data_IF_803063914308
#
_entry.id   IF_803063914308
#
_cell.length_a   1.000
_cell.length_b   1.000
_cell.length_c   1.000
_cell.angle_alpha   90.00
_cell.angle_beta   90.00
_cell.angle_gamma   90.00
#
_symmetry.space_group_name_H-M   'P 1'
#
loop_
_entity.id
_entity.type
_entity.pdbx_description
1 polymer ?
#
# COMPACT_ATOMS: atom_id res chain seq x y z
N UNK A 1 -28.33 63.06 19.79
CA UNK A 1 -27.81 61.43 19.49
C UNK A 1 -26.81 61.42 18.82
N UNK A 2 -25.90 60.25 19.38
CA UNK A 2 -24.97 59.65 18.69
C UNK A 2 -25.28 58.55 18.21
N UNK A 3 -25.23 57.94 16.74
CA UNK A 3 -25.28 56.82 16.44
C UNK A 3 -24.24 56.13 17.21
N UNK A 4 -24.86 54.51 17.34
CA UNK A 4 -23.69 54.19 17.75
C UNK A 4 -22.59 53.42 16.56
N UNK A 5 -21.24 53.48 17.29
CA UNK A 5 -20.07 53.02 16.15
C UNK A 5 -20.17 51.69 15.94
N UNK A 6 -19.98 51.14 14.62
CA UNK A 6 -19.91 49.66 14.13
C UNK A 6 -18.75 49.53 15.04
N UNK A 7 -18.68 47.87 15.09
CA UNK A 7 -17.74 47.12 15.83
C UNK A 7 -16.37 47.12 14.90
N UNK A 8 -15.31 47.41 15.33
CA UNK A 8 -14.15 47.63 14.67
C UNK A 8 -13.66 45.95 13.98
N UNK A 9 -13.50 45.53 13.00
CA UNK A 9 -12.86 44.17 12.37
C UNK A 9 -11.10 44.22 13.58
N UNK A 10 -11.53 43.11 14.21
CA UNK A 10 -10.38 42.48 14.69
C UNK A 10 -9.77 42.17 13.93
N UNK A 11 -8.21 41.96 13.75
CA UNK A 11 -6.89 40.98 13.30
C UNK A 11 -7.30 39.68 12.82
N UNK A 12 -7.35 39.23 11.72
CA UNK A 12 -7.90 37.80 11.34
C UNK A 12 -7.15 37.03 12.20
N UNK A 13 -7.71 36.19 13.16
CA UNK A 13 -7.10 34.84 14.11
C UNK A 13 -7.28 33.38 12.72
N UNK A 14 -6.04 32.78 12.30
CA UNK A 14 -6.26 32.10 11.18
C UNK A 14 -7.72 31.03 11.62
N UNK A 15 -8.13 30.64 10.76
CA UNK A 15 -8.95 29.89 10.89
C UNK A 15 -8.92 28.81 11.81
N UNK A 16 -9.48 27.95 13.24
CA UNK A 16 -9.06 27.32 13.57
C UNK A 16 -9.40 25.96 12.94
N UNK A 17 -8.51 25.00 13.02
CA UNK A 17 -8.67 23.45 12.29
C UNK A 17 -10.60 23.19 13.17
N UNK A 18 -11.20 22.81 12.10
CA UNK A 18 -12.25 22.11 12.51
C UNK A 18 -12.60 20.89 12.89
N UNK A 19 -11.93 19.47 12.34
CA UNK A 19 -11.21 18.52 12.60
C UNK A 19 -9.65 18.58 13.30
N UNK A 20 -9.81 17.82 14.09
CA UNK A 20 -8.27 17.35 14.92
C UNK A 20 -8.65 15.82 15.04
N UNK A 21 -7.61 16.21 14.10
CA UNK A 21 -7.44 14.12 14.43
C UNK A 21 -5.34 14.19 14.43
N UNK A 22 -5.00 13.28 15.08
CA UNK A 22 -3.51 13.13 14.71
C UNK A 22 -2.83 13.01 13.68
N UNK A 23 -1.74 13.27 13.28
CA UNK A 23 -1.35 12.58 12.65
C UNK A 23 0.27 12.28 12.35
N UNK A 24 0.59 11.11 11.92
CA UNK A 24 2.02 10.03 12.40
C UNK A 24 1.98 10.32 10.60
N UNK A 25 3.61 10.99 10.18
CA UNK A 25 4.15 10.91 8.99
C UNK A 25 5.25 9.60 9.35
N UNK A 26 5.53 9.06 10.90
CA UNK A 26 6.27 8.15 10.06
C UNK A 26 5.80 6.77 11.09
N UNK A 27 4.61 6.17 10.69
CA UNK A 27 3.86 5.57 11.69
C UNK A 27 4.86 3.93 11.40
N UNK A 28 4.59 3.29 12.16
CA UNK A 28 5.16 2.03 12.60
C UNK A 28 5.81 1.01 11.60
N UNK A 29 4.60 1.06 10.56
CA UNK A 29 4.91 0.12 9.36
C UNK A 29 6.17 0.91 8.41
N UNK A 30 5.20 2.18 8.17
CA UNK A 30 6.55 2.84 7.53
C UNK A 30 8.50 2.65 7.37
N UNK A 31 8.27 2.64 9.02
CA UNK A 31 9.50 2.86 9.90
C UNK A 31 10.34 1.47 9.88
N UNK A 32 9.30 0.64 9.80
CA UNK A 32 9.58 -1.18 10.09
C UNK A 32 10.15 -1.54 8.35
N UNK A 33 9.56 -0.88 7.51
CA UNK A 33 9.55 -1.21 6.08
C UNK A 33 10.55 -0.29 5.47
N UNK A 34 11.11 0.78 5.88
CA UNK A 34 12.43 1.58 5.94
C UNK A 34 13.90 1.14 6.74
N UNK A 35 13.81 0.56 7.88
CA UNK A 35 14.59 -0.37 8.54
C UNK A 35 14.94 -1.94 8.05
N UNK A 36 13.75 -2.87 7.15
CA UNK A 36 14.45 -3.60 6.74
C UNK A 36 15.37 -3.01 5.46
N UNK A 37 14.80 -2.55 4.44
CA UNK A 37 15.27 -2.15 3.15
C UNK A 37 16.73 -1.58 3.47
N UNK A 38 16.69 -0.82 4.74
CA UNK A 38 18.48 -0.52 4.64
C UNK A 38 19.14 -1.55 5.61
N UNK A 39 18.68 -2.27 6.03
CA UNK A 39 19.26 -3.53 6.44
C UNK A 39 19.56 -4.48 5.25
N UNK A 40 18.60 -4.93 4.25
CA UNK A 40 19.01 -5.70 2.81
C UNK A 40 20.49 -4.52 2.39
N UNK A 41 20.01 -3.12 1.86
CA UNK A 41 20.92 -2.63 1.29
C UNK A 41 22.22 -2.46 2.30
N UNK A 42 22.99 -2.62 3.33
CA UNK A 42 23.58 -2.64 4.30
C UNK A 42 24.47 -3.85 4.07
N UNK A 43 24.03 -4.92 4.32
CA UNK A 43 24.08 -6.69 3.99
C UNK A 43 25.03 -6.83 2.45
N UNK A 44 24.43 -6.28 1.28
CA UNK A 44 24.79 -6.06 -0.09
C UNK A 44 25.51 -5.23 0.03
N UNK A 45 26.11 -3.73 0.18
CA UNK A 45 27.39 -3.26 0.66
C UNK A 45 28.38 -3.90 0.99
N UNK A 46 28.11 -4.72 2.04
CA UNK A 46 29.07 -5.37 2.88
C UNK A 46 29.65 -6.61 2.05
N UNK A 47 28.89 -7.09 0.60
CA UNK A 47 29.14 -8.28 0.26
C UNK A 47 28.98 -9.90 0.51
N UNK A 48 28.22 -9.21 2.03
CA UNK A 48 27.28 -10.47 2.67
C UNK A 48 26.34 -11.30 2.48
N UNK A 49 26.83 -11.50 1.04
CA UNK A 49 25.66 -12.42 0.56
C UNK A 49 25.09 -13.70 1.42
N UNK A 50 25.77 -14.73 2.06
CA UNK A 50 25.48 -15.70 2.27
C UNK A 50 24.71 -14.91 3.44
N UNK A 51 24.92 -13.90 4.54
CA UNK A 51 24.23 -13.64 5.41
C UNK A 51 22.45 -13.62 4.91
N UNK A 52 22.77 -12.08 3.62
CA UNK A 52 21.48 -12.05 3.39
C UNK A 52 20.63 -13.50 2.67
N UNK A 53 21.14 -13.98 2.14
CA UNK A 53 20.65 -15.23 1.44
C UNK A 53 19.82 -16.27 2.80
N UNK A 54 20.66 -16.34 3.82
CA UNK A 54 19.93 -16.68 5.12
C UNK A 54 18.62 -15.84 5.57
N UNK A 55 18.70 -14.45 6.00
CA UNK A 55 17.86 -13.78 6.39
C UNK A 55 16.92 -13.33 5.07
N UNK A 56 16.60 -13.42 4.13
CA UNK A 56 15.93 -13.75 2.88
C UNK A 56 14.79 -15.30 3.52
N UNK A 57 15.65 -16.37 3.41
CA UNK A 57 15.25 -17.83 3.53
C UNK A 57 14.20 -18.06 4.94
N UNK A 58 15.03 -17.38 6.03
CA UNK A 58 14.34 -17.34 7.54
C UNK A 58 12.94 -16.72 7.38
N UNK A 59 13.09 -15.60 6.61
CA UNK A 59 11.72 -14.70 7.20
C UNK A 59 10.95 -15.06 6.14
N UNK A 60 10.90 -15.86 4.48
CA UNK A 60 10.21 -16.60 4.02
C UNK A 60 9.43 -17.37 4.12
N UNK A 61 10.26 -18.57 4.81
CA UNK A 61 9.97 -19.38 5.40
C UNK A 61 9.11 -19.53 6.70
N UNK A 62 9.11 -18.21 7.41
CA UNK A 62 8.84 -17.84 8.31
C UNK A 62 7.29 -16.81 8.44
N UNK A 63 7.30 -16.76 7.07
CA UNK A 63 5.87 -16.08 6.42
C UNK A 63 6.05 -14.47 7.26
N UNK A 64 7.16 -13.67 7.66
CA UNK A 64 7.62 -12.67 8.36
C UNK A 64 6.72 -11.74 7.39
N UNK A 65 6.49 -10.54 8.25
CA UNK A 65 5.77 -9.48 7.98
C UNK A 65 5.84 -8.05 8.11
N UNK A 66 5.79 -6.92 7.83
CA UNK A 66 5.62 -6.11 8.51
C UNK A 66 4.22 -6.14 8.87
N UNK A 67 4.20 -4.70 10.21
CA UNK A 67 2.83 -4.48 10.42
C UNK A 67 1.65 -4.17 9.07
N UNK A 68 1.86 -3.45 7.75
CA UNK A 68 1.52 -3.72 6.95
C UNK A 68 0.82 -4.34 5.93
N UNK A 69 1.48 -5.43 6.45
CA UNK A 69 1.60 -6.84 5.73
C UNK A 69 2.24 -7.62 4.56
N UNK A 70 3.38 -6.07 4.48
CA UNK A 70 4.63 -6.35 3.29
C UNK A 70 5.49 -7.54 3.29
N UNK A 71 5.93 -8.80 3.05
CA UNK A 71 6.41 -9.83 3.35
C UNK A 71 7.97 -9.25 3.87
N UNK A 72 8.59 -9.73 5.25
CA UNK A 72 9.77 -9.35 5.29
C UNK A 72 11.28 -9.65 3.95
N UNK A 73 11.24 -10.36 3.41
CA UNK A 73 11.84 -11.17 1.88
C UNK A 73 11.83 -9.85 1.42
N UNK A 74 10.43 -9.69 0.99
CA UNK A 74 10.78 -8.80 -0.28
C UNK A 74 11.43 -7.32 0.30
N UNK A 75 11.09 -7.38 1.18
CA UNK A 75 11.80 -5.87 1.97
C UNK A 75 13.32 -5.93 1.96
N UNK A 76 13.53 -6.65 2.31
CA UNK A 76 15.07 -6.98 2.32
C UNK A 76 15.62 -7.18 0.85
N UNK A 77 15.06 -7.70 0.06
CA UNK A 77 15.19 -8.14 -1.43
C UNK A 77 15.77 -6.49 -2.19
N UNK A 78 14.49 -5.52 -1.90
CA UNK A 78 14.32 -4.57 -2.28
C UNK A 78 15.59 -3.68 -2.03
N UNK A 79 15.57 -4.01 -0.90
CA UNK A 79 16.62 -3.23 0.13
C UNK A 79 18.51 -3.28 -0.91
N UNK A 80 18.45 -4.49 -0.76
CA UNK A 80 19.61 -4.88 -1.32
C UNK A 80 20.23 -4.46 -2.64
N UNK A 81 18.86 -4.73 -3.79
CA UNK A 81 18.85 -4.15 -5.22
C UNK A 81 18.66 -2.94 -5.50
N UNK A 82 18.23 -2.24 -3.99
CA UNK A 82 18.43 -0.43 -4.28
C UNK A 82 19.62 0.33 -4.96
N UNK A 83 20.60 -0.29 -4.89
CA UNK A 83 21.94 0.47 -5.57
C UNK A 83 21.57 0.53 -7.26
N UNK A 84 21.94 -0.86 -7.42
CA UNK A 84 21.56 -1.62 -8.74
C UNK A 84 20.29 -0.86 -10.07
N UNK A 85 18.96 -1.03 -8.81
CA UNK A 85 17.82 -0.70 -9.44
C UNK A 85 18.15 1.00 -9.59
N UNK A 86 18.76 1.59 -8.73
CA UNK A 86 18.53 3.02 -8.70
C UNK A 86 19.52 3.79 -10.00
N UNK A 87 20.12 3.12 -10.15
CA UNK A 87 21.13 2.58 -11.73
C UNK A 87 20.25 2.43 -12.80
N UNK A 88 19.70 1.25 -12.61
CA UNK A 88 19.12 0.61 -14.21
C UNK A 88 17.64 1.35 -14.30
N UNK A 89 16.61 2.40 -13.22
CA UNK A 89 15.66 3.05 -13.36
C UNK A 89 16.18 4.43 -13.74
N UNK A 90 17.00 4.75 -13.50
CA UNK A 90 18.39 5.88 -14.07
C UNK A 90 18.15 5.92 -15.82
N UNK A 91 19.14 4.96 -15.70
CA UNK A 91 18.65 4.05 -17.10
C UNK A 91 17.28 4.20 -18.32
N UNK A 92 15.93 3.73 -17.56
CA UNK A 92 15.23 3.86 -18.06
C UNK A 92 14.29 5.00 -18.58
N UNK A 93 14.81 5.99 -17.59
CA UNK A 93 14.39 7.64 -17.97
C UNK A 93 15.31 8.07 -18.72
N UNK A 94 16.02 7.77 -19.61
CA UNK A 94 16.93 8.20 -20.20
C UNK A 94 16.97 6.95 -21.53
N UNK A 95 15.93 6.24 -21.93
CA UNK A 95 16.06 5.11 -22.57
C UNK A 95 17.06 4.36 -23.20
N UNK A 96 17.68 3.91 -22.41
CA UNK A 96 18.73 3.34 -22.65
C UNK A 96 18.66 1.76 -21.74
N UNK A 97 18.28 1.06 -22.74
CA UNK A 97 18.15 -0.60 -22.14
C UNK A 97 19.70 -1.41 -21.59
N UNK A 98 20.14 -0.63 -22.54
CA UNK A 98 21.75 -1.34 -22.33
C UNK A 98 22.43 -1.12 -21.17
N UNK A 99 22.68 -0.10 -20.73
CA UNK A 99 23.09 0.66 -19.13
C UNK A 99 22.18 -0.25 -18.30
N UNK A 100 20.52 0.06 -18.71
CA UNK A 100 19.77 -0.43 -17.37
C UNK A 100 19.86 -2.34 -17.20
N UNK A 101 20.59 -2.80 -17.76
CA UNK A 101 20.67 -4.15 -17.60
C UNK A 101 21.85 -4.32 -17.28
N UNK A 102 23.18 -3.23 -17.41
CA UNK A 102 24.18 -3.72 -17.13
C UNK A 102 24.41 -3.34 -15.99
N UNK A 103 23.65 -2.94 -15.25
CA UNK A 103 23.68 -2.66 -13.91
C UNK A 103 23.16 -4.08 -12.66
N UNK A 104 21.92 -4.46 -13.07
CA UNK A 104 21.50 -5.53 -12.64
C UNK A 104 22.99 -6.83 -13.10
N UNK A 105 23.24 -6.67 -13.93
CA UNK A 105 24.10 -7.96 -14.27
C UNK A 105 25.27 -7.54 -13.70
N UNK A 106 26.08 -6.52 -13.43
CA UNK A 106 27.00 -6.31 -12.33
C UNK A 106 26.71 -6.31 -10.73
N UNK A 107 25.19 -6.29 -10.54
CA UNK A 107 25.17 -7.13 -9.14
C UNK A 107 24.96 -8.35 -9.15
N UNK A 108 24.35 -9.45 -10.60
CA UNK A 108 24.67 -10.95 -10.32
C UNK A 108 26.24 -11.47 -10.30
N UNK A 109 26.68 -10.59 -10.75
CA UNK A 109 28.23 -10.94 -11.26
C UNK A 109 29.18 -10.78 -9.90
N UNK A 110 28.78 -9.96 -8.98
CA UNK A 110 28.68 -10.06 -7.68
C UNK A 110 28.54 -11.27 -6.50
N UNK A 111 27.52 -11.99 -7.07
CA UNK A 111 27.01 -12.41 -6.42
C UNK A 111 27.59 -14.18 -6.74
N UNK A 112 28.80 -14.53 -6.39
CA UNK A 112 28.67 -15.86 -6.75
C UNK A 112 28.17 -16.77 -6.19
N UNK A 113 27.29 -17.94 -7.34
CA UNK A 113 27.00 -19.12 -7.01
C UNK A 113 25.14 -18.56 -7.00
N UNK A 114 24.45 -17.34 -6.98
CA UNK A 114 23.46 -16.69 -7.31
C UNK A 114 22.42 -17.92 -7.80
N UNK A 115 22.49 -18.62 -9.09
CA UNK A 115 21.94 -19.51 -9.98
C UNK A 115 21.55 -20.31 -9.07
N UNK A 116 22.34 -20.87 -7.86
CA UNK A 116 22.25 -22.11 -7.54
C UNK A 116 21.64 -21.64 -5.94
N UNK A 117 21.59 -20.31 -6.06
CA UNK A 117 20.67 -19.88 -4.34
C UNK A 117 19.73 -19.28 -4.15
N UNK A 118 18.14 -19.94 -3.93
CA UNK A 118 16.71 -19.77 -4.37
C UNK A 118 16.35 -18.14 -4.00
N UNK A 119 16.76 -17.91 -2.85
CA UNK A 119 16.32 -16.57 -2.16
C UNK A 119 17.57 -15.69 -2.95
N UNK A 120 18.31 -15.71 -3.22
CA UNK A 120 19.45 -14.51 -4.37
C UNK A 120 19.08 -14.58 -5.57
N UNK A 121 18.57 -15.95 -6.20
CA UNK A 121 18.04 -15.81 -7.57
C UNK A 121 16.71 -14.97 -7.25
N UNK A 122 15.96 -15.10 -6.52
CA UNK A 122 14.51 -14.68 -6.50
C UNK A 122 14.74 -13.21 -6.47
N UNK A 123 15.86 -12.53 -5.34
CA UNK A 123 15.95 -11.20 -5.33
C UNK A 123 16.50 -10.53 -6.47
N UNK A 124 17.03 -11.11 -7.23
CA UNK A 124 17.30 -10.72 -8.69
C UNK A 124 15.94 -10.52 -9.38
N UNK A 125 15.58 -11.41 -9.64
CA UNK A 125 14.37 -11.53 -10.06
C UNK A 125 13.47 -10.41 -9.66
N UNK A 126 13.14 -10.50 -8.94
CA UNK A 126 12.29 -9.30 -8.26
C UNK A 126 13.34 -7.39 -9.01
N UNK A 127 14.54 -7.68 -8.68
CA UNK A 127 14.66 -6.60 -9.30
C UNK A 127 14.51 -5.98 -11.02
N UNK A 128 14.92 -7.54 -11.54
CA UNK A 128 14.48 -7.75 -13.35
C UNK A 128 12.93 -7.08 -13.43
N UNK A 129 11.86 -7.40 -12.48
CA UNK A 129 10.45 -7.48 -12.57
C UNK A 129 9.90 -6.02 -12.24
N UNK A 130 11.30 -5.66 -11.42
CA UNK A 130 10.75 -3.93 -11.03
C UNK A 130 11.20 -2.84 -12.09
N UNK A 131 12.51 -3.45 -13.37
CA UNK A 131 12.72 -2.82 -13.95
C UNK A 131 12.05 -3.22 -15.48
N UNK A 132 10.67 -3.88 -15.58
CA UNK A 132 10.63 -4.40 -16.05
C UNK A 132 8.88 -3.99 -16.25
N UNK A 133 8.23 -3.39 -15.23
CA UNK A 133 7.95 -2.82 -14.74
C UNK A 133 7.66 -0.92 -14.81
N UNK A 134 9.05 -0.29 -14.56
CA UNK A 134 9.48 0.82 -15.00
C UNK A 134 9.13 0.39 -16.37
N UNK A 135 10.03 -0.07 -17.66
CA UNK A 135 10.06 0.18 -19.31
C UNK A 135 7.76 0.20 -19.27
N UNK A 136 7.11 -0.63 -18.76
CA UNK A 136 5.76 -0.37 -18.78
C UNK A 136 5.28 0.31 -19.34
N UNK A 137 5.67 1.49 -17.84
CA UNK A 137 5.14 2.76 -17.30
C UNK A 137 5.40 3.79 -18.93
N UNK A 138 6.48 3.36 -19.62
CA UNK A 138 6.94 4.23 -20.43
C UNK A 138 6.19 4.67 -22.06
N UNK A 139 5.49 5.55 -22.53
CA UNK A 139 4.78 5.39 -23.67
C UNK A 139 5.79 5.06 -24.63
N UNK A 140 4.86 3.44 -25.19
CA UNK A 140 5.47 2.48 -25.65
C UNK A 140 5.65 2.78 -27.60
N UNK A 141 7.03 2.51 -27.65
CA UNK A 141 8.08 1.70 -28.89
C UNK A 141 8.22 0.25 -28.81
N UNK A 142 9.03 -0.43 -29.98
CA UNK A 142 9.22 -1.31 -29.59
C UNK A 142 10.48 -1.52 -28.95
N UNK A 143 11.47 -0.99 -28.71
CA UNK A 143 12.48 -0.44 -28.04
C UNK A 143 12.34 -0.88 -26.14
N UNK A 144 10.88 0.04 -25.87
CA UNK A 144 10.29 -0.81 -24.58
C UNK A 144 9.74 -1.91 -24.07
N UNK A 145 8.92 -2.43 -25.27
CA UNK A 145 8.68 -3.71 -25.15
C UNK A 145 9.85 -4.93 -25.28
N UNK A 146 10.45 -4.71 -25.99
CA UNK A 146 11.98 -5.48 -26.17
C UNK A 146 12.68 -5.92 -24.82
N UNK A 147 13.17 -4.45 -24.64
CA UNK A 147 13.93 -4.05 -22.91
C UNK A 147 13.05 -4.77 -22.17
N UNK A 148 11.71 -4.79 -21.86
CA UNK A 148 10.63 -5.63 -20.99
C UNK A 148 10.73 -6.94 -20.82
N UNK A 149 10.38 -7.51 -22.36
CA UNK A 149 10.58 -8.72 -22.45
C UNK A 149 11.92 -8.96 -22.10
N UNK A 150 13.08 -8.55 -21.91
CA UNK A 150 14.31 -8.96 -22.09
C UNK A 150 14.61 -9.24 -20.46
N UNK A 151 13.98 -8.17 -19.75
CA UNK A 151 13.72 -8.60 -18.18
C UNK A 151 13.38 -9.22 -17.27
N UNK A 152 11.82 -9.52 -18.46
CA UNK A 152 10.96 -10.70 -17.95
C UNK A 152 11.60 -12.10 -17.99
N UNK A 153 12.27 -12.11 -19.25
CA UNK A 153 12.71 -13.25 -19.57
C UNK A 153 13.97 -13.23 -18.61
N UNK A 154 14.93 -12.68 -18.18
CA UNK A 154 16.03 -12.61 -17.05
C UNK A 154 15.45 -13.20 -15.97
N UNK A 155 14.44 -12.47 -15.26
CA UNK A 155 13.55 -13.27 -14.17
C UNK A 155 13.14 -14.48 -14.07
N UNK A 156 12.40 -14.64 -15.14
CA UNK A 156 12.24 -16.27 -15.48
C UNK A 156 13.55 -17.42 -15.54
N UNK A 157 14.80 -17.31 -16.29
CA UNK A 157 15.53 -18.00 -16.18
C UNK A 157 16.36 -17.82 -14.58
N UNK A 158 16.30 -17.15 -13.75
CA UNK A 158 16.80 -16.76 -12.13
C UNK A 158 16.43 -17.73 -11.36
N UNK A 159 14.37 -17.90 -11.67
CA UNK A 159 13.78 -19.02 -10.79
C UNK A 159 13.39 -19.99 -11.23
N UNK A 160 13.57 -20.15 -12.62
CA UNK A 160 12.93 -21.53 -13.33
C UNK A 160 13.42 -22.97 -12.65
N UNK A 161 14.84 -22.49 -12.67
CA UNK A 161 15.58 -24.43 -11.64
C UNK A 161 14.36 -24.31 -10.15
N UNK A 162 14.22 -23.59 -9.62
CA UNK A 162 13.53 -23.50 -8.43
C UNK A 162 11.69 -23.89 -8.24
N UNK A 163 11.58 -24.60 -7.32
CA UNK A 163 9.82 -25.15 -7.50
C UNK A 163 9.22 -24.33 -5.88
N UNK A 164 8.34 -23.62 -5.99
CA UNK A 164 8.16 -23.10 -4.98
C UNK A 164 7.59 -23.94 -3.87
N UNK A 165 6.79 -24.94 -4.12
CA UNK A 165 5.82 -25.90 -3.17
C UNK A 165 7.64 -26.84 -2.56
N UNK A 166 8.25 -27.20 -3.33
CA UNK A 166 9.95 -27.77 -2.55
C UNK A 166 10.69 -26.89 -1.95
N UNK A 167 10.59 -25.91 -2.31
CA UNK A 167 11.29 -24.85 -1.45
C UNK A 167 10.58 -23.42 -0.25
N UNK A 168 9.01 -24.44 -0.43
CA UNK A 168 8.45 -23.57 0.89
C UNK A 168 8.22 -21.98 0.77
N UNK A 169 8.50 -21.71 -0.40
CA UNK A 169 8.68 -20.27 -0.89
C UNK A 169 8.01 -19.30 -1.42
N UNK A 170 6.87 -18.35 -0.88
CA UNK A 170 6.05 -17.50 -0.96
C UNK A 170 6.28 -16.70 -1.84
N UNK A 171 7.81 -16.28 -1.51
CA UNK A 171 8.16 -15.47 -2.20
C UNK A 171 8.90 -15.89 -3.92
N UNK A 172 9.11 -17.20 -4.32
CA UNK A 172 9.54 -18.06 -5.29
C UNK A 172 7.66 -17.70 -6.07
N UNK A 173 7.28 -18.55 -4.88
CA UNK A 173 5.31 -18.25 -6.21
C UNK A 173 5.21 -17.27 -6.55
N UNK A 174 5.15 -15.77 -5.46
CA UNK A 174 4.67 -14.95 -5.88
C UNK A 174 5.63 -14.41 -7.17
N UNK A 175 6.67 -14.48 -7.50
CA UNK A 175 7.69 -14.05 -8.73
C UNK A 175 6.90 -15.16 -9.83
N UNK A 176 6.61 -16.49 -9.69
CA UNK A 176 5.89 -17.14 -10.75
C UNK A 176 4.56 -16.78 -11.32
N UNK A 177 3.74 -15.97 -10.12
CA UNK A 177 2.65 -15.45 -10.86
C UNK A 177 2.80 -14.17 -11.43
N UNK A 178 3.78 -13.44 -11.22
CA UNK A 178 4.26 -11.96 -11.57
C UNK A 178 4.68 -12.38 -13.04
N UNK A 179 4.98 -13.64 -12.90
CA UNK A 179 5.89 -13.96 -14.85
C UNK A 179 4.65 -14.67 -15.68
N UNK A 180 3.67 -14.28 -14.94
CA UNK A 180 2.39 -14.80 -16.07
C UNK A 180 2.53 -14.29 -17.33
N UNK A 181 2.51 -13.06 -17.81
CA UNK A 181 2.75 -12.52 -19.22
C UNK A 181 4.00 -13.00 -20.00
N UNK A 182 4.39 -13.62 -19.35
CA UNK A 182 5.10 -14.61 -20.29
C UNK A 182 4.81 -15.82 -20.97
N UNK A 183 3.96 -16.49 -20.24
CA UNK A 183 3.17 -17.76 -20.83
C UNK A 183 2.18 -17.51 -22.36
N UNK A 184 2.47 -18.57 -22.86
CA UNK A 184 1.54 -18.04 -24.29
C UNK A 184 0.08 -18.08 -23.81
N UNK A 185 -0.40 -19.33 -22.63
CA UNK A 185 -1.66 -19.82 -22.30
C UNK A 185 -1.89 -19.16 -20.39
N UNK A 186 -2.02 -17.79 -20.12
CA UNK A 186 -1.64 -17.22 -18.76
C UNK A 186 -2.88 -17.81 -18.70
N UNK A 187 -4.21 -17.83 -18.58
CA UNK A 187 -5.80 -17.99 -18.46
C UNK A 187 -5.76 -19.45 -17.92
N UNK A 188 -4.55 -20.44 -18.69
CA UNK A 188 -5.12 -21.59 -17.63
C UNK A 188 -3.93 -22.06 -16.74
N UNK A 189 -3.18 -21.02 -16.65
CA UNK A 189 -1.89 -21.12 -15.37
C UNK A 189 -2.51 -20.45 -13.82
N UNK A 190 -3.24 -19.26 -14.62
CA UNK A 190 -3.66 -18.05 -13.10
C UNK A 190 -4.19 -18.57 -12.39
N UNK A 191 -5.31 -19.85 -12.07
CA UNK A 191 -5.91 -20.42 -10.80
C UNK A 191 -4.88 -20.89 -10.21
N UNK A 192 -4.45 -22.32 -10.91
CA UNK A 192 -2.97 -22.91 -9.80
C UNK A 192 -2.12 -22.11 -9.11
N UNK A 193 -1.00 -21.41 -10.26
CA UNK A 193 -0.10 -20.37 -9.89
C UNK A 193 -0.72 -19.96 -8.62
N UNK A 194 -1.78 -19.26 -8.18
CA UNK A 194 -2.10 -18.30 -7.25
C UNK A 194 -3.28 -19.01 -6.27
N UNK A 195 -3.61 -20.40 -6.34
CA UNK A 195 -3.91 -20.96 -5.33
C UNK A 195 -2.01 -21.57 -4.48
N UNK A 196 -1.55 -21.96 -5.26
CA UNK A 196 -0.42 -22.23 -4.92
C UNK A 196 0.18 -21.38 -3.68
N UNK A 197 -0.05 -20.03 -4.44
CA UNK A 197 0.76 -19.10 -3.28
C UNK A 197 0.19 -18.51 -2.41
N UNK A 198 -1.67 -18.52 -2.26
CA UNK A 198 -2.27 -18.40 -1.20
C UNK A 198 -2.16 -19.65 0.00
N UNK A 199 -1.70 -20.66 -1.02
CA UNK A 199 -1.49 -21.65 0.40
C UNK A 199 -0.60 -21.64 0.88
N UNK A 200 0.47 -21.32 0.40
CA UNK A 200 1.76 -20.97 1.15
C UNK A 200 1.92 -19.96 1.89
N UNK A 201 0.92 -18.82 1.66
CA UNK A 201 1.16 -17.37 2.75
C UNK A 201 -0.26 -17.00 2.47
N UNK A 202 -1.64 -17.60 3.15
CA UNK A 202 -2.75 -17.06 3.30
C UNK A 202 -2.74 -15.88 3.57
N UNK A 203 -2.12 -15.84 4.62
CA UNK A 203 -2.33 -14.37 5.89
C UNK A 203 -1.48 -12.72 4.94
N UNK A 204 -1.19 -12.89 3.98
CA UNK A 204 -0.45 -11.50 2.94
C UNK A 204 -2.13 -11.39 2.07
N UNK A 205 -1.96 -10.28 2.24
CA UNK A 205 -3.61 -9.37 1.71
C UNK A 205 -3.15 -9.54 0.20
N UNK A 206 -1.62 -8.50 -0.01
CA UNK A 206 -0.78 -8.43 -1.86
C UNK A 206 -0.97 -9.72 -2.40
N UNK A 207 -1.64 -10.83 -1.86
CA UNK A 207 -1.50 -11.99 -3.02
C UNK A 207 -2.80 -12.40 -3.53
N UNK A 208 -3.85 -11.98 -2.36
CA UNK A 208 -4.88 -11.66 -2.96
C UNK A 208 -5.11 -10.63 -3.76
N UNK A 209 -4.60 -9.95 -3.38
CA UNK A 209 -5.10 -8.69 -4.23
C UNK A 209 -4.32 -8.74 -5.84
N UNK A 210 -3.39 -9.12 -5.69
CA UNK A 210 -2.78 -9.85 -7.09
C UNK A 210 -3.40 -10.89 -7.61
N UNK A 211 -4.21 -11.69 -7.40
CA UNK A 211 -4.57 -12.91 -7.82
C UNK A 211 -5.98 -11.72 -9.09
N UNK A 212 -6.89 -10.73 -7.57
CA UNK A 212 -8.51 -9.95 -8.31
C UNK A 212 -7.60 -8.97 -9.61
N UNK A 213 -6.04 -8.79 -9.48
CA UNK A 213 -5.71 -7.64 -10.71
C UNK A 213 -5.05 -8.61 -11.86
N UNK A 214 -5.05 -9.73 -11.82
CA UNK A 214 -4.75 -10.58 -13.01
C UNK A 214 -5.84 -10.94 -13.41
N UNK A 215 -6.75 -11.27 -12.72
CA UNK A 215 -8.60 -12.12 -13.07
C UNK A 215 -9.20 -10.67 -14.22
N UNK A 216 -8.82 -9.56 -13.82
CA UNK A 216 -9.77 -8.47 -14.54
C UNK A 216 -9.75 -9.13 -16.50
N UNK A 217 -10.81 -8.30 -16.64
CA UNK A 217 -11.21 -9.19 -18.79
C UNK A 217 -9.70 -8.75 -19.08
N UNK A 218 -9.04 -7.22 -18.58
CA UNK A 218 -8.01 -6.56 -19.45
C UNK A 218 -6.56 -7.42 -19.38
N UNK A 219 -6.97 -8.58 -18.31
CA UNK A 219 -5.49 -9.33 -18.09
C UNK A 219 -6.13 -11.19 -18.62
N UNK A 220 -6.06 -11.81 -17.51
CA UNK A 220 -6.15 -13.44 -17.69
C UNK A 220 -7.65 -13.91 -17.59
N UNK A 221 -8.70 -13.15 -17.11
CA UNK A 221 -9.57 -13.43 -16.39
C UNK A 221 -10.65 -12.42 -17.37
N UNK A 222 -12.17 -12.88 -16.56
CA UNK A 222 -13.56 -12.19 -16.73
C UNK A 222 -14.18 -11.76 -14.75
N UNK A 223 -14.93 -10.60 -15.29
CA UNK A 223 -15.67 -10.92 -14.16
C UNK A 223 -16.33 -11.68 -13.62
N UNK A 224 -16.70 -12.97 -14.02
CA UNK A 224 -17.73 -13.47 -13.42
C UNK A 224 -16.51 -14.98 -12.82
N UNK A 225 -15.72 -15.03 -13.64
CA UNK A 225 -14.42 -15.97 -13.09
C UNK A 225 -13.48 -15.05 -11.65
N UNK A 226 -13.27 -13.98 -11.99
CA UNK A 226 -13.36 -13.13 -10.70
C UNK A 226 -14.09 -13.36 -9.32
N UNK A 227 -15.56 -13.23 -9.86
CA UNK A 227 -16.25 -13.09 -8.23
C UNK A 227 -16.24 -15.22 -7.98
N UNK A 228 -16.47 -15.42 -8.70
CA UNK A 228 -16.08 -16.35 -8.26
C UNK A 228 -14.82 -17.57 -7.35
N UNK A 229 -13.61 -16.91 -7.76
CA UNK A 229 -12.52 -16.75 -7.45
C UNK A 229 -12.48 -15.91 -6.00
N UNK A 230 -13.15 -14.72 -6.18
CA UNK A 230 -13.04 -14.27 -4.92
C UNK A 230 -14.15 -14.90 -3.62
N UNK A 231 -15.04 -15.38 -4.12
CA UNK A 231 -15.80 -16.35 -3.36
C UNK A 231 -15.06 -17.58 -2.67
N UNK A 232 -14.33 -18.60 -3.55
CA UNK A 232 -13.57 -19.53 -3.26
C UNK A 232 -12.50 -19.41 -2.36
N UNK A 233 -11.65 -17.64 -2.48
CA UNK A 233 -10.32 -17.68 -1.64
C UNK A 233 -11.20 -17.05 0.08
N UNK A 234 -12.38 -16.41 -0.53
CA UNK A 234 -12.94 -16.02 1.18
C UNK A 234 -13.32 -17.28 1.78
N UNK A 235 -13.70 -18.39 1.30
CA UNK A 235 -13.90 -19.58 1.79
C UNK A 235 -12.44 -20.24 2.28
N UNK A 236 -11.72 -20.60 1.27
CA UNK A 236 -10.14 -20.96 1.76
C UNK A 236 -9.63 -19.91 2.78
N UNK A 237 -9.75 -18.78 3.19
CA UNK A 237 -9.05 -17.78 4.11
C UNK A 237 -9.62 -17.51 4.89
N UNK A 238 -10.99 -17.99 5.25
CA UNK A 238 -12.01 -18.12 6.25
C UNK A 238 -11.32 -18.20 7.54
N UNK A 239 -10.82 -18.52 7.90
CA UNK A 239 -9.77 -18.55 9.37
C UNK A 239 -9.05 -16.68 10.02
N UNK A 240 -8.79 -16.68 8.56
CA UNK A 240 -7.91 -15.73 8.36
C UNK A 240 -8.26 -13.99 8.57
N UNK A 241 -8.97 -13.90 7.38
CA UNK A 241 -9.65 -12.85 7.01
C UNK A 241 -11.46 -12.81 7.36
N UNK A 242 -12.05 -13.97 7.35
CA UNK A 242 -13.52 -14.22 6.92
C UNK A 242 -13.83 -13.83 5.63
N UNK A 243 -14.74 -13.01 5.27
CA UNK A 243 -15.60 -12.44 4.41
C UNK A 243 -14.12 -11.74 3.27
N UNK A 244 -13.34 -11.29 4.28
CA UNK A 244 -12.47 -10.32 4.12
C UNK A 244 -11.08 -10.46 2.85
N UNK A 245 -11.11 -12.06 2.60
CA UNK A 245 -10.53 -12.73 1.52
C UNK A 245 -11.02 -12.07 0.26
N UNK A 246 -13.14 -12.26 0.38
CA UNK A 246 -13.16 -11.17 -1.06
C UNK A 246 -13.26 -10.40 -1.18
N UNK A 247 -13.14 -9.23 -0.26
CA UNK A 247 -13.20 -8.00 0.27
C UNK A 247 -11.56 -7.93 -0.84
N UNK A 248 -10.29 -8.59 -0.28
CA UNK A 248 -9.29 -8.36 -0.57
C UNK A 248 -8.78 -8.86 -2.02
N UNK A 249 -9.19 -9.47 -2.62
CA UNK A 249 -9.45 -10.22 -4.41
C UNK A 249 -9.84 -9.37 -5.11
N UNK A 250 -10.96 -8.44 -4.82
CA UNK A 250 -11.91 -7.33 -5.48
C UNK A 250 -11.21 -6.02 -5.08
N UNK A 251 -9.74 -5.56 -4.44
CA UNK A 251 -9.70 -4.41 -3.59
C UNK A 251 -9.24 -4.12 -5.62
N UNK A 252 -7.97 -4.00 -5.91
CA UNK A 252 -7.65 -3.61 -6.92
C UNK A 252 -8.29 -3.45 -7.95
N UNK A 253 -9.19 -4.74 -8.47
CA UNK A 253 -9.48 -4.57 -9.58
C UNK A 253 -10.94 -3.42 -9.52
N UNK A 254 -11.80 -3.25 -8.53
CA UNK A 254 -12.41 -1.90 -8.23
C UNK A 254 -11.59 -0.78 -8.09
N UNK A 255 -10.52 -0.41 -7.82
CA UNK A 255 -9.76 0.74 -7.94
C UNK A 255 -9.17 1.39 -9.46
N UNK A 256 -8.94 0.11 -10.32
CA UNK A 256 -8.71 -0.06 -12.01
C UNK A 256 -9.54 1.00 -12.29
N UNK A 257 -9.69 1.59 -13.54
CA UNK A 257 -10.27 2.50 -14.36
C UNK A 257 -11.12 0.94 -15.13
N UNK A 258 -10.90 -0.24 -14.96
CA UNK A 258 -11.48 -1.23 -15.76
C UNK A 258 -13.22 -1.28 -15.49
N UNK A 259 -14.24 -0.91 -17.13
CA UNK A 259 -15.53 -1.09 -16.87
C UNK A 259 -15.88 -2.30 -16.32
N UNK A 260 -17.33 -2.43 -15.71
CA UNK A 260 -17.80 -3.42 -15.25
C UNK A 260 -17.52 -3.72 -14.07
N UNK A 261 -16.73 -3.46 -13.19
CA UNK A 261 -16.07 -4.14 -12.47
C UNK A 261 -17.21 -3.87 -10.86
N UNK A 262 -17.77 -2.90 -11.17
CA UNK A 262 -19.19 -2.27 -9.87
C UNK A 262 -20.85 -3.15 -10.45
N UNK A 263 -20.29 -3.70 -11.36
CA UNK A 263 -21.79 -4.21 -12.07
C UNK A 263 -22.31 -5.36 -11.84
N UNK A 264 -20.49 -6.22 -11.33
CA UNK A 264 -20.01 -7.36 -11.20
C UNK A 264 -20.10 -7.96 -9.38
N UNK A 265 -19.62 -6.94 -8.45
CA UNK A 265 -19.30 -7.06 -7.45
C UNK A 265 -19.92 -7.29 -6.61
N UNK A 266 -20.27 -8.09 -5.95
CA UNK A 266 -20.97 -8.53 -4.48
C UNK A 266 -20.79 -7.11 -3.62
N UNK A 267 -21.61 -5.89 -4.08
CA UNK A 267 -21.25 -4.85 -2.63
C UNK A 267 -21.71 -5.20 -1.35
N UNK A 268 -22.52 -6.30 -0.75
CA UNK A 268 -22.67 -6.64 0.94
C UNK A 268 -21.65 -7.15 1.13
N UNK A 269 -21.30 -8.18 0.27
CA UNK A 269 -20.42 -9.42 0.43
C UNK A 269 -18.81 -8.32 0.72
N UNK A 270 -18.75 -7.47 -0.28
CA UNK A 270 -17.44 -6.78 0.04
C UNK A 270 -17.56 -5.67 1.62
N UNK A 271 -18.51 -5.22 1.68
CA UNK A 271 -18.76 -4.07 2.99
C UNK A 271 -18.53 -5.61 3.73
N UNK A 272 -19.44 -6.33 4.11
CA UNK A 272 -19.04 -7.32 5.30
C UNK A 272 -17.40 -7.69 5.04
N UNK A 273 -16.98 -7.97 4.00
CA UNK A 273 -15.94 -8.18 4.55
C UNK A 273 -14.50 -7.40 4.67
N UNK A 274 -15.08 -5.87 4.59
CA UNK A 274 -14.02 -4.60 4.96
C UNK A 274 -14.27 -4.75 6.43
N UNK A 275 -15.47 -5.09 7.49
CA UNK A 275 -15.77 -5.37 8.50
C UNK A 275 -15.12 -6.49 9.19
N UNK A 276 -14.90 -7.85 8.69
CA UNK A 276 -14.29 -9.12 8.75
C UNK A 276 -12.65 -8.24 9.16
N UNK A 277 -12.23 -7.39 8.14
CA UNK A 277 -10.88 -7.02 8.15
C UNK A 277 -10.57 -6.61 9.26
N UNK A 278 -11.57 -5.43 9.93
CA UNK A 278 -11.04 -4.55 10.41
C UNK A 278 -11.02 -5.15 11.93
N UNK A 279 -12.26 -6.52 11.91
CA UNK A 279 -12.42 -7.22 13.41
C UNK A 279 -11.29 -7.57 13.49
N UNK A 280 -10.14 -8.21 12.64
CA UNK A 280 -9.34 -8.89 12.61
C UNK A 280 -8.14 -8.23 12.74
N UNK A 281 -7.63 -7.19 12.01
CA UNK A 281 -7.50 -6.55 12.39
C UNK A 281 -7.02 -4.77 12.27
N UNK A 282 -7.53 -4.51 13.62
CA UNK A 282 -7.87 -3.45 14.38
C UNK A 282 -6.74 -2.24 13.96
N UNK A 283 -5.93 -2.58 13.38
CA UNK A 283 -4.96 -1.16 13.91
C UNK A 283 -4.81 -0.30 13.02
N UNK A 284 -4.28 0.93 13.26
CA UNK A 284 -4.31 1.93 12.34
C UNK A 284 -3.92 2.27 10.79
N UNK A 285 -3.28 0.89 10.42
CA UNK A 285 -2.26 1.04 9.16
C UNK A 285 -3.51 0.35 8.47
N UNK A 286 -4.37 -0.53 8.88
CA UNK A 286 -5.85 -1.29 8.14
C UNK A 286 -6.78 -0.13 8.06
N UNK A 287 -7.07 0.39 9.08
CA UNK A 287 -7.79 1.54 9.39
C UNK A 287 -7.84 2.66 8.22
N UNK A 288 -6.69 3.26 7.66
CA UNK A 288 -6.38 4.08 6.54
C UNK A 288 -6.17 3.81 5.47
N UNK A 289 -5.67 2.78 5.33
CA UNK A 289 -5.58 1.66 4.03
C UNK A 289 -7.16 1.98 3.44
N UNK A 290 -8.05 1.63 4.56
CA UNK A 290 -9.86 1.03 4.03
C UNK A 290 -10.46 2.08 3.87
N UNK A 291 -10.04 3.29 4.89
CA UNK A 291 -10.57 4.55 4.79
C UNK A 291 -10.28 5.88 3.71
N UNK A 292 -9.02 5.44 3.43
CA UNK A 292 -8.17 6.37 2.24
C UNK A 292 -9.19 5.57 0.66
N UNK A 293 -9.28 4.31 0.65
CA UNK A 293 -9.37 3.66 -0.21
C UNK A 293 -11.21 3.96 -0.70
N UNK A 294 -11.97 3.27 0.21
CA UNK A 294 -13.67 3.85 0.68
C UNK A 294 -13.47 5.32 0.49
N UNK A 295 -13.06 6.49 0.94
CA UNK A 295 -13.52 7.67 1.03
C UNK A 295 -12.29 8.65 0.01
N UNK A 296 -11.27 7.82 -0.84
CA UNK A 296 -10.86 8.47 -1.38
C UNK A 296 -10.49 7.98 -2.93
N UNK A 297 -10.53 6.82 -2.95
CA UNK A 297 -10.09 5.67 -4.53
C UNK A 297 -11.29 5.53 -5.24
N UNK A 298 -12.74 5.21 -4.20
CA UNK A 298 -13.34 4.92 -4.98
C UNK A 298 -14.59 5.98 -4.58
N UNK A 299 -13.78 7.25 -4.23
CA UNK A 299 -15.18 8.46 -3.91
C UNK A 299 -14.78 8.74 -5.51
N UNK A 300 -16.13 9.87 -5.47
CA UNK A 300 -16.49 10.50 -6.82
C UNK A 300 -18.01 10.36 -7.22
N UNK A 301 -18.59 10.93 -8.19
CA UNK A 301 -20.01 10.49 -8.37
C UNK A 301 -20.26 9.64 -8.59
N UNK A 302 -21.18 8.35 -7.84
CA UNK A 302 -21.61 7.34 -8.04
C UNK A 302 -23.20 7.78 -7.70
N UNK A 303 -24.00 6.62 -8.45
CA UNK A 303 -25.55 7.03 -8.86
C UNK A 303 -25.65 6.45 -7.35
N UNK A 304 -26.77 6.96 -6.78
CA UNK A 304 -27.69 6.09 -5.58
C UNK A 304 -27.92 4.73 -5.72
N UNK A 305 -27.44 3.80 -4.37
CA UNK A 305 -28.09 2.58 -4.91
C UNK A 305 -27.16 1.76 -5.53
N UNK A 306 -26.19 1.95 -6.20
CA UNK A 306 -25.23 1.15 -6.99
C UNK A 306 -24.52 0.87 -5.66
N UNK A 307 -23.51 -0.12 -6.17
CA UNK A 307 -22.52 -0.86 -5.67
C UNK A 307 -21.46 -0.23 -5.36
N UNK A 308 -20.91 0.99 -6.46
CA UNK A 308 -19.93 2.09 -6.16
C UNK A 308 -20.47 2.71 -4.82
N UNK A 309 -21.64 3.38 -4.74
CA UNK A 309 -21.95 4.14 -3.77
C UNK A 309 -22.10 3.52 -2.39
N UNK A 310 -22.48 1.96 -2.39
CA UNK A 310 -22.52 1.05 -1.02
C UNK A 310 -20.93 1.46 -0.73
N UNK A 311 -20.44 0.78 -1.51
CA UNK A 311 -18.54 0.04 -0.96
C UNK A 311 -18.42 1.30 -0.51
N UNK A 312 -18.21 2.95 -1.32
CA UNK A 312 -17.57 4.18 -0.86
C UNK A 312 -18.22 4.38 0.35
N UNK A 313 -19.80 4.09 0.50
CA UNK A 313 -20.17 4.92 1.84
C UNK A 313 -19.47 4.24 3.22
N UNK A 314 -18.77 2.98 2.88
CA UNK A 314 -18.14 2.38 4.15
C UNK A 314 -17.14 3.01 4.54
N UNK A 315 -17.13 4.43 4.26
CA UNK A 315 -15.99 5.32 4.61
C UNK A 315 -16.16 5.76 5.91
N UNK A 316 -18.04 6.13 6.28
CA UNK A 316 -18.46 6.18 7.07
C UNK A 316 -17.93 6.06 8.39
N UNK A 317 -18.70 4.75 8.45
CA UNK A 317 -18.36 3.97 9.68
C UNK A 317 -16.79 3.38 10.37
N UNK A 318 -16.20 3.42 9.40
CA UNK A 318 -14.54 3.38 9.05
C UNK A 318 -14.05 4.86 9.86
N UNK A 319 -14.57 5.63 9.39
CA UNK A 319 -13.94 6.62 10.19
C UNK A 319 -14.45 6.81 11.26
N UNK A 320 -15.23 6.54 11.82
CA UNK A 320 -16.36 6.76 13.05
C UNK A 320 -15.61 6.08 13.86
N UNK A 321 -15.76 4.32 13.70
CA UNK A 321 -15.51 3.47 14.80
C UNK A 321 -14.35 3.31 14.86
N UNK A 322 -13.22 3.17 13.63
CA UNK A 322 -11.65 2.83 13.59
C UNK A 322 -10.90 3.65 13.11
N UNK A 323 -10.43 4.65 12.72
CA UNK A 323 -9.49 6.09 12.80
C UNK A 323 -9.34 6.62 13.59
N UNK A 324 -8.12 6.11 14.09
CA UNK A 324 -8.24 7.45 15.44
C UNK A 324 -6.63 8.34 15.36
N UNK A 325 -6.07 7.98 14.03
CA UNK A 325 -5.01 8.87 13.47
C UNK A 325 -4.77 8.96 12.00
N UNK A 326 -4.18 10.02 11.46
CA UNK A 326 -3.99 9.76 9.73
C UNK A 326 -2.43 9.51 9.73
N UNK A 327 -2.30 8.45 8.49
CA UNK A 327 -1.21 8.00 7.87
C UNK A 327 -0.81 8.90 6.35
N UNK A 328 -0.97 9.17 6.39
CA UNK A 328 -0.57 10.41 5.22
C UNK A 328 0.23 9.74 4.01
N UNK A 329 0.64 8.87 3.95
CA UNK A 329 0.89 7.89 2.72
C UNK A 329 0.14 7.05 2.56
N UNK A 330 -0.39 6.79 3.42
CA UNK A 330 -1.91 5.66 2.36
C UNK A 330 -2.62 6.62 1.81
N UNK A 331 -3.07 7.66 2.39
CA UNK A 331 -3.93 8.87 1.34
C UNK A 331 -3.30 9.29 0.52
N UNK A 332 -1.71 9.61 0.37
CA UNK A 332 -1.16 10.13 -0.80
C UNK A 332 -1.53 8.91 -1.91
N UNK A 333 -0.87 7.34 -1.49
CA UNK A 333 -1.01 6.48 -2.47
C UNK A 333 -2.82 5.84 -3.07
N UNK A 334 -3.31 6.23 -2.47
CA UNK A 334 -4.99 5.85 -2.69
C UNK A 334 -5.70 7.11 -4.29
N UNK A 335 -4.44 7.77 -4.62
CA UNK A 335 -4.82 8.67 -5.73
C UNK A 335 -3.85 8.74 -6.21
N UNK A 336 -2.69 8.05 -7.03
CA UNK A 336 -1.67 8.49 -7.35
C UNK A 336 -1.41 9.62 -8.46
N UNK A 337 -0.40 10.66 -8.06
CA UNK A 337 -0.43 11.84 -8.61
C UNK A 337 1.00 11.67 -9.86
N UNK A 338 0.47 11.68 -11.11
CA UNK A 338 1.23 11.52 -12.14
C UNK A 338 2.45 13.20 -11.65
N UNK A 339 3.81 12.57 -12.12
CA UNK A 339 5.01 12.93 -11.64
C UNK A 339 5.51 12.66 -10.64
N UNK A 340 7.28 13.07 -10.34
CA UNK A 340 7.75 12.75 -9.12
C UNK A 340 7.43 13.82 -7.93
N UNK A 341 7.05 13.75 -7.44
CA UNK A 341 6.49 14.30 -5.83
C UNK A 341 7.51 14.20 -4.54
N UNK A 342 8.67 15.33 -4.13
CA UNK A 342 9.17 15.23 -2.92
C UNK A 342 8.18 14.58 -1.68
N UNK A 343 9.50 13.58 -0.98
CA UNK A 343 8.64 12.99 -0.14
C UNK A 343 7.56 13.27 1.07
N UNK A 344 8.54 14.99 1.43
CA UNK A 344 7.97 16.10 2.15
C UNK A 344 6.32 16.42 1.46
N UNK A 345 6.37 16.87 0.03
CA UNK A 345 5.35 17.30 -0.60
C UNK A 345 4.18 16.26 -0.55
N UNK A 346 4.72 14.95 -0.69
CA UNK A 346 3.40 13.75 -0.72
C UNK A 346 3.03 13.36 0.75
N UNK A 347 3.50 13.83 1.69
CA UNK A 347 3.36 13.48 2.59
C UNK A 347 2.28 14.24 3.07
N UNK A 348 2.20 15.94 2.95
CA UNK A 348 1.49 17.29 2.58
C UNK A 348 -0.03 16.58 2.31
N UNK A 349 0.75 16.57 0.98
CA UNK A 349 -0.46 16.48 -0.17
C UNK A 349 -1.67 14.75 0.69
N UNK A 350 -1.02 13.64 1.14
CA UNK A 350 -2.06 12.92 2.23
C UNK A 350 -2.65 13.37 3.25
N UNK A 351 -1.84 13.94 4.05
CA UNK A 351 -3.07 14.65 4.99
C UNK A 351 -3.82 15.38 4.46
N UNK A 352 -3.57 16.41 3.77
CA UNK A 352 -4.52 17.26 3.04
C UNK A 352 -5.88 16.60 2.10
N UNK A 353 -5.41 15.38 1.56
CA UNK A 353 -6.80 14.49 0.81
C UNK A 353 -7.82 14.07 2.42
N UNK A 354 -6.68 13.30 3.63
CA UNK A 354 -7.53 12.75 4.46
C UNK A 354 -8.42 13.73 5.16
N UNK A 355 -7.69 14.90 5.35
CA UNK A 355 -8.49 16.05 6.23
C UNK A 355 -9.88 16.45 5.18
N UNK A 356 -9.55 16.46 4.21
CA UNK A 356 -10.96 16.98 2.95
C UNK A 356 -12.06 16.02 3.21
N UNK A 357 -11.71 14.37 3.05
CA UNK A 357 -12.13 13.33 3.02
C UNK A 357 -13.02 13.58 4.44
N UNK A 358 -12.23 13.57 5.59
CA UNK A 358 -13.03 13.98 7.04
C UNK A 358 -14.33 15.02 6.55
N UNK A 359 -13.44 16.49 6.34
CA UNK A 359 -14.35 17.12 6.56
C UNK A 359 -15.63 17.49 5.37
N UNK A 360 -15.65 16.65 4.71
CA UNK A 360 -16.73 16.41 3.50
C UNK A 360 -17.62 15.53 4.66
N UNK A 361 -17.39 14.15 4.86
CA UNK A 361 -17.78 13.77 6.20
C UNK A 361 -18.95 14.20 7.05
N UNK A 362 -18.00 14.87 7.55
CA UNK A 362 -18.60 15.67 9.10
C UNK A 362 -19.22 17.09 8.38
N UNK A 363 -19.57 17.61 7.27
CA UNK A 363 -19.90 18.48 6.81
C UNK A 363 -20.79 19.24 7.37
N UNK A 364 -22.11 18.28 8.20
CA UNK A 364 -23.48 18.32 8.93
C UNK A 364 -23.09 18.90 10.20
N UNK A 365 -21.67 18.51 10.89
CA UNK A 365 -21.81 18.62 12.41
C UNK A 365 -21.08 20.31 11.88
N UNK A 366 -19.84 19.95 11.10
CA UNK A 366 -19.27 21.66 10.69
C UNK A 366 -19.80 22.25 10.65
N UNK A 367 -21.01 22.35 9.61
CA UNK A 367 -22.47 23.46 9.60
C UNK A 367 -22.97 23.65 10.72
N UNK A 368 -22.93 22.84 11.48
CA UNK A 368 -23.60 23.55 12.84
C UNK A 368 -22.53 24.04 13.94
N UNK A 369 -21.32 24.33 13.83
CA UNK A 369 -20.51 25.28 14.06
C UNK A 369 -19.52 24.37 15.52
N UNK A 370 -19.86 22.74 14.98
CA UNK A 370 -18.88 21.85 15.94
C UNK A 370 -17.62 21.75 15.70
N UNK A 371 -16.84 21.47 16.16
CA UNK A 371 -15.50 20.41 15.86
C UNK A 371 -15.54 19.30 16.23
N UNK A 372 -15.12 18.68 15.71
CA UNK A 372 -14.46 16.83 15.02
C UNK A 372 -13.35 16.65 15.80
N UNK A 373 -12.70 16.10 17.12
CA UNK A 373 -12.09 15.89 17.83
C UNK A 373 -11.90 13.92 18.45
N UNK A 374 -10.87 13.60 17.05
CA UNK A 374 -10.74 12.37 17.12
C UNK A 374 -9.68 11.86 18.47
N UNK A 375 -10.35 10.71 19.00
CA UNK A 375 -9.67 10.53 20.70
C UNK A 375 -9.20 8.88 20.75
N UNK A 376 -8.76 8.12 21.23
CA UNK A 376 -8.22 6.55 21.22
C UNK A 376 -9.95 6.30 21.57
N UNK A 377 -10.85 7.11 22.35
CA UNK A 377 -11.83 6.10 23.16
C UNK A 377 -13.03 6.75 21.92
N UNK A 378 -12.83 7.37 20.75
CA UNK A 378 -13.67 7.88 19.38
C UNK A 378 -13.64 9.16 19.42
N UNK A 379 -15.03 9.55 18.59
CA UNK A 379 -14.68 10.62 18.14
C UNK A 379 -15.82 11.64 19.00
N UNK A 380 -14.98 12.82 19.20
CA UNK A 380 -15.96 13.81 20.28
C UNK A 380 -16.29 14.74 19.27
N UNK A 381 -17.49 15.35 19.34
CA UNK A 381 -17.99 16.96 19.34
C UNK A 381 -17.63 17.93 19.68
N UNK A 382 -17.51 18.66 19.97
CA UNK A 382 -17.36 19.84 20.92
C UNK A 382 -17.86 21.34 20.18
N UNK A 383 -18.35 21.98 20.80
CA UNK A 383 -18.81 23.71 19.93
C UNK A 383 -17.39 23.92 19.71
N UNK A 384 -17.66 25.00 18.11
CA UNK A 384 -16.02 25.54 17.91
C UNK A 384 -16.21 26.72 18.46
N UNK A 385 -14.89 26.58 19.29
CA UNK A 385 -14.50 28.21 20.02
C UNK A 385 -14.73 29.29 19.01
N UNK A 386 -15.77 29.66 19.86
CA UNK A 386 -16.21 30.98 18.48
C UNK A 386 -14.93 32.10 18.74
N UNK A 387 -14.65 32.91 17.77
CA UNK A 387 -13.61 33.97 17.75
C UNK A 387 -14.30 34.82 18.57
N UNK A 388 -15.24 35.27 19.13
CA UNK A 388 -15.80 35.77 20.46
C UNK A 388 -15.35 35.86 21.75
N UNK A 389 -15.27 34.52 22.19
CA UNK A 389 -14.73 34.28 23.62
C UNK A 389 -13.12 34.39 23.95
N UNK A 390 -12.41 34.98 23.08
CA UNK A 390 -10.99 34.54 23.73
C UNK A 390 -10.72 36.12 24.66
N UNK A 391 -11.73 35.83 26.02
CA UNK A 391 -11.19 36.70 27.06
C UNK A 391 -10.76 36.11 28.00
N UNK A 392 -10.28 34.79 28.08
CA UNK A 392 -9.61 33.66 29.28
C UNK A 392 -8.64 32.98 28.76
N UNK A 393 -7.37 33.00 29.66
CA UNK A 393 -6.31 32.77 29.24
C UNK A 393 -6.40 30.79 29.33
N UNK A 394 -6.62 29.88 28.07
CA UNK A 394 -6.71 28.85 28.69
C UNK A 394 -5.54 28.46 27.87
N UNK A 395 -4.63 27.81 28.73
CA UNK A 395 -3.14 27.07 28.62
C UNK A 395 -3.44 26.50 27.59
N UNK A 396 -2.76 26.55 26.35
CA UNK A 396 -2.43 26.01 25.08
C UNK A 396 -1.76 24.48 25.51
N UNK A 397 -2.79 23.08 25.07
CA UNK A 397 -2.30 22.44 25.08
C UNK A 397 -2.09 21.88 23.63
N UNK A 398 -0.85 22.58 23.13
CA UNK A 398 -0.49 22.27 21.72
C UNK A 398 -0.15 20.38 22.15
N UNK A 399 -0.64 19.72 21.19
CA UNK A 399 -0.32 18.24 21.08
C UNK A 399 1.18 18.41 20.77
N UNK A 400 1.89 18.04 21.67
CA UNK A 400 3.24 17.81 21.41
C UNK A 400 3.62 17.09 20.19
N UNK A 401 4.07 17.57 18.89
CA UNK A 401 4.72 16.17 18.18
C UNK A 401 5.89 15.54 18.58
N UNK A 402 5.37 13.95 18.95
CA UNK A 402 6.26 13.32 19.49
C UNK A 402 7.51 12.89 18.39
N UNK A 403 8.70 13.69 18.56
CA UNK A 403 10.02 13.65 18.27
C UNK A 403 10.47 11.94 19.06
N UNK A 404 10.63 11.37 18.05
CA UNK A 404 11.10 10.10 19.04
C UNK A 404 12.61 10.22 18.85
N UNK A 405 13.13 11.19 19.92
CA UNK A 405 14.52 10.87 20.17
C UNK A 405 14.70 11.39 21.40
N UNK A 406 14.89 9.97 22.09
CA UNK A 406 15.54 9.97 23.68
C UNK A 406 14.92 8.75 23.76
N UNK A 407 15.87 7.45 23.60
CA UNK A 407 15.79 6.12 24.36
C UNK A 407 17.31 5.70 23.91
N UNK A 408 18.60 6.60 24.10
CA UNK A 408 19.50 5.64 24.25
C UNK A 408 20.55 6.15 25.10
N UNK A 409 20.26 6.21 26.97
CA UNK A 409 21.23 6.14 27.99
C UNK A 409 21.75 4.61 28.20
N UNK A 410 22.79 4.25 28.77
CA UNK A 410 23.31 3.37 28.64
C UNK A 410 23.29 2.79 30.04
N UNK A 411 23.09 2.19 30.54
CA UNK A 411 23.18 1.18 32.10
C UNK A 411 24.20 0.84 32.15
N UNK A 412 25.35 1.20 32.63
CA UNK A 412 26.37 1.10 33.28
C UNK A 412 26.07 0.13 34.76
N UNK A 413 26.07 -0.78 35.16
CA UNK A 413 26.79 -1.42 35.92
C UNK A 413 26.36 -3.15 35.32
#
# INVERSE_FOLDING_TARGET
MPLPSRPEDCPGSAPQPRILIPVRDAPPDAVQRDRLRTQGRYLARQEAWEVLARGLREADTARDAAPGGTPVARLLAEGACSDAMGSALAAVRRDDPTAARASLFALRDAIDGAERAPWLAAMLAQAHLGVAKAWATRSGGLLHRDARAQHLEAAQRLIAPFDPLEHDSPLLAALRCALLDLDPHPEHRVYDDYEDLIDLDPACPDHLRALGRDLIPQRFGDWERLDREARRTAGHTADIWGLGGYAWVWFDALAGAAPGGFANVDAELFAEGLHDILHRRPDQHMANLLAAYCGLTLSGAAVPGSARARIAGCFGWIAQDHLREVHPELWADARPVRGSTDGGERLRLGEARALSALAEHFAHQLARGRQVRFTEAGIVLTPSPCAACTLAPCSALAYPRRDQRDEDAPCLT
#
